data_IF_751219084967
#
_entry.id   IF_751219084967
#
_cell.length_a   1.000
_cell.length_b   1.000
_cell.length_c   1.000
_cell.angle_alpha   90.00
_cell.angle_beta   90.00
_cell.angle_gamma   90.00
#
_symmetry.space_group_name_H-M   'P 1'
#
loop_
_entity.id
_entity.type
_entity.pdbx_description
1 polymer ?
#
# COMPACT_ATOMS: atom_id res chain seq x y z
N UNK A 1 -19.20 -16.85 3.83
CA UNK A 1 -18.29 -18.38 4.21
C UNK A 1 -18.68 -19.27 3.27
N UNK A 2 -19.76 -19.45 2.32
CA UNK A 2 -20.87 -20.36 1.53
C UNK A 2 -19.93 -20.30 0.53
N UNK A 3 -19.55 -19.11 0.16
CA UNK A 3 -18.54 -19.17 -1.17
C UNK A 3 -17.84 -19.62 -1.40
N UNK A 4 -16.60 -19.58 -0.17
CA UNK A 4 -15.31 -20.25 0.16
C UNK A 4 -15.05 -21.01 0.15
N UNK A 5 -16.30 -22.09 0.88
CA UNK A 5 -16.37 -23.46 0.77
C UNK A 5 -16.88 -24.25 -0.60
N UNK A 6 -17.69 -24.16 -1.26
CA UNK A 6 -18.24 -23.90 -2.47
C UNK A 6 -16.72 -24.10 -3.47
N UNK A 7 -16.13 -22.59 -3.54
CA UNK A 7 -14.91 -22.63 -4.14
C UNK A 7 -13.79 -23.82 -4.06
N UNK A 8 -13.78 -24.19 -2.81
CA UNK A 8 -12.80 -24.92 -2.55
C UNK A 8 -13.56 -26.46 -3.13
N UNK A 9 -14.59 -27.01 -2.92
CA UNK A 9 -14.97 -27.98 -3.63
C UNK A 9 -14.95 -28.22 -4.78
N UNK A 10 -15.81 -27.16 -6.27
CA UNK A 10 -15.47 -26.88 -6.84
C UNK A 10 -14.01 -27.49 -7.87
N UNK A 11 -12.81 -26.29 -7.16
CA UNK A 11 -11.38 -26.69 -6.90
C UNK A 11 -10.86 -28.13 -6.53
N UNK A 12 -11.74 -28.62 -5.79
CA UNK A 12 -10.42 -30.14 -5.18
C UNK A 12 -9.47 -29.29 -4.53
N UNK A 13 -9.95 -28.43 -3.49
CA UNK A 13 -8.66 -28.12 -2.77
C UNK A 13 -9.11 -28.31 -1.25
N UNK A 14 -7.99 -28.98 -0.76
CA UNK A 14 -7.74 -29.25 0.93
C UNK A 14 -7.63 -28.36 2.07
N UNK A 15 -8.78 -28.51 2.73
CA UNK A 15 -8.64 -27.03 3.85
C UNK A 15 -7.35 -27.12 4.75
N UNK A 16 -6.84 -28.48 4.63
CA UNK A 16 -5.41 -29.05 5.31
C UNK A 16 -4.46 -28.36 4.70
N UNK A 17 -4.22 -27.68 3.94
CA UNK A 17 -3.33 -26.87 2.99
C UNK A 17 -3.63 -25.59 2.90
N UNK A 18 -4.55 -25.17 3.52
CA UNK A 18 -4.42 -23.26 3.75
C UNK A 18 -3.78 -22.91 5.04
N UNK A 19 -2.81 -22.35 4.58
CA UNK A 19 -2.01 -21.38 5.64
C UNK A 19 -1.43 -20.39 5.71
N UNK A 20 -2.31 -19.71 5.11
CA UNK A 20 -2.85 -18.40 5.91
C UNK A 20 -4.02 -17.93 5.01
N UNK A 21 -4.75 -16.46 5.76
CA UNK A 21 -5.85 -15.48 5.11
C UNK A 21 -5.53 -14.27 5.36
N UNK A 22 -5.43 -13.42 3.71
CA UNK A 22 -5.43 -11.97 3.84
C UNK A 22 -6.71 -11.07 3.54
N UNK A 23 -7.10 -10.52 4.60
CA UNK A 23 -8.51 -9.67 4.46
C UNK A 23 -7.85 -8.07 4.94
N UNK A 24 -8.93 -7.22 4.26
CA UNK A 24 -8.68 -5.61 4.52
C UNK A 24 -9.03 -5.55 5.68
N UNK A 25 -9.39 -6.00 7.01
CA UNK A 25 -9.31 -6.13 8.26
C UNK A 25 -10.79 -5.38 8.68
N UNK A 26 -11.81 -5.23 7.95
CA UNK A 26 -13.46 -4.96 8.14
C UNK A 26 -13.96 -5.38 9.35
N UNK A 27 -14.92 -5.06 10.14
CA UNK A 27 -15.38 -6.50 11.11
C UNK A 27 -16.01 -7.39 10.90
N UNK A 28 -16.36 -7.72 9.70
CA UNK A 28 -17.08 -8.93 9.12
C UNK A 28 -15.95 -9.85 8.56
N UNK A 29 -14.86 -9.86 8.40
CA UNK A 29 -13.68 -10.00 8.13
C UNK A 29 -12.43 -10.45 9.39
N UNK A 30 -12.49 -9.64 10.11
CA UNK A 30 -11.81 -9.99 11.41
C UNK A 30 -12.62 -10.29 12.62
N UNK A 31 -13.83 -9.91 12.70
CA UNK A 31 -14.21 -10.31 14.11
C UNK A 31 -14.41 -11.71 14.87
N UNK A 32 -14.46 -11.58 15.75
CA UNK A 32 -13.51 -13.04 16.66
C UNK A 32 -14.83 -13.66 17.36
N UNK A 33 -15.83 -13.62 16.73
CA UNK A 33 -17.35 -14.19 16.87
C UNK A 33 -17.99 -14.35 15.51
N UNK A 34 -17.81 -13.83 14.62
CA UNK A 34 -18.66 -14.34 13.13
C UNK A 34 -17.99 -13.58 12.29
N UNK A 35 -16.61 -13.34 12.25
CA UNK A 35 -15.64 -12.43 11.22
C UNK A 35 -15.25 -14.00 10.17
N UNK A 36 -14.74 -13.98 9.13
CA UNK A 36 -14.37 -15.19 7.61
C UNK A 36 -13.29 -15.67 8.20
N UNK A 37 -12.08 -14.87 9.15
CA UNK A 37 -10.92 -15.30 9.37
C UNK A 37 -11.28 -16.37 11.00
N UNK A 38 -12.34 -16.24 11.69
CA UNK A 38 -12.73 -16.68 12.79
C UNK A 38 -13.60 -18.14 11.90
N UNK A 39 -14.40 -18.26 11.42
CA UNK A 39 -14.71 -19.03 10.37
C UNK A 39 -13.70 -20.05 9.63
N UNK A 40 -13.27 -19.51 9.07
CA UNK A 40 -12.34 -20.06 8.66
C UNK A 40 -11.00 -21.02 9.41
N UNK A 41 -10.64 -20.72 10.46
CA UNK A 41 -10.46 -21.16 11.18
C UNK A 41 -10.98 -22.17 12.10
N UNK A 42 -12.50 -22.00 12.21
CA UNK A 42 -13.38 -23.39 12.83
C UNK A 42 -12.98 -24.76 12.22
N UNK A 43 -12.86 -24.41 10.35
CA UNK A 43 -12.55 -25.55 9.42
C UNK A 43 -11.20 -25.42 9.12
N UNK A 44 -10.41 -25.08 9.26
CA UNK A 44 -8.70 -25.04 9.35
C UNK A 44 -8.11 -24.15 10.88
N UNK A 45 -7.81 -24.98 12.23
CA UNK A 45 -7.26 -24.43 13.03
C UNK A 45 -5.79 -23.74 12.97
N UNK A 46 -5.03 -24.19 12.27
CA UNK A 46 -3.80 -23.70 11.69
C UNK A 46 -3.79 -22.47 10.54
N UNK A 47 -4.70 -21.64 10.22
CA UNK A 47 -4.78 -20.76 9.34
C UNK A 47 -4.66 -19.54 10.10
N UNK A 48 -3.17 -19.15 9.49
CA UNK A 48 -2.60 -17.50 9.96
C UNK A 48 -3.64 -16.84 9.24
N UNK A 49 -4.59 -16.19 9.85
CA UNK A 49 -5.39 -14.58 9.47
C UNK A 49 -4.19 -12.91 9.89
N UNK A 50 -4.50 -12.91 8.63
CA UNK A 50 -3.72 -11.48 7.94
C UNK A 50 -3.88 -10.18 7.93
N UNK A 51 -4.18 -9.57 8.78
CA UNK A 51 -4.27 -7.72 8.10
C UNK A 51 -3.54 -7.55 6.89
N UNK A 52 -4.60 -7.50 5.92
CA UNK A 52 -3.52 -6.23 4.76
C UNK A 52 -2.57 -5.63 5.43
N UNK A 53 -1.37 -5.46 4.86
CA UNK A 53 -0.53 -4.08 5.23
C UNK A 53 -0.79 -3.17 4.94
N UNK A 54 -1.22 -3.42 3.64
CA UNK A 54 -1.43 -1.59 3.19
C UNK A 54 -2.67 -0.67 3.18
N UNK A 55 -3.78 -2.03 3.56
CA UNK A 55 -5.23 -1.05 4.63
C UNK A 55 -4.10 -0.68 5.72
N UNK A 56 -3.77 -1.26 6.39
CA UNK A 56 -3.17 -1.28 8.11
C UNK A 56 -2.53 0.30 7.48
N UNK A 57 -1.59 0.24 6.79
CA UNK A 57 -0.43 1.49 6.32
C UNK A 57 -1.90 2.52 6.30
N UNK A 58 -2.52 2.65 5.45
CA UNK A 58 -3.29 3.77 5.22
C UNK A 58 -4.53 3.72 6.50
N UNK A 59 -4.50 3.33 7.52
CA UNK A 59 -5.36 3.72 8.42
C UNK A 59 -4.21 4.45 9.42
N UNK A 60 -3.35 3.62 9.42
CA UNK A 60 -2.14 4.58 10.01
C UNK A 60 -2.23 5.93 10.03
N UNK A 61 -1.69 6.02 8.65
CA UNK A 61 -1.37 7.81 7.63
C UNK A 61 -2.71 8.25 7.77
N UNK A 62 -4.06 8.40 8.37
CA UNK A 62 -5.32 9.02 8.39
C UNK A 62 -5.12 10.32 9.32
N UNK A 63 -4.16 10.27 10.22
CA UNK A 63 -4.34 10.94 11.63
C UNK A 63 -4.22 12.43 10.88
N UNK A 64 -4.49 13.43 10.82
CA UNK A 64 -4.13 15.18 10.91
C UNK A 64 -4.24 15.53 11.82
N UNK A 65 -3.28 16.42 12.18
CA UNK A 65 -3.89 17.40 13.70
C UNK A 65 -4.14 18.62 13.10
N UNK A 66 -4.98 19.12 13.94
CA UNK A 66 -5.12 21.22 14.46
C UNK A 66 -5.36 21.48 12.85
N UNK A 67 -4.08 22.82 12.14
CA UNK A 67 -4.57 22.74 10.88
C UNK A 67 -4.37 22.20 10.03
N UNK A 68 -3.19 21.11 9.95
CA UNK A 68 -3.45 20.36 8.71
C UNK A 68 -4.76 19.55 8.28
N UNK A 69 -5.19 19.51 9.08
CA UNK A 69 -6.61 18.54 8.79
C UNK A 69 -7.69 19.51 8.07
N UNK A 70 -7.64 20.59 8.75
CA UNK A 70 -8.16 21.77 8.24
C UNK A 70 -7.87 22.31 6.89
N UNK A 71 -6.66 22.39 6.62
CA UNK A 71 -5.98 22.84 5.35
C UNK A 71 -6.40 21.67 4.13
N UNK A 72 -6.08 20.70 4.38
CA UNK A 72 -6.62 18.91 3.79
C UNK A 72 -8.41 18.94 3.36
N UNK A 73 -8.58 19.15 4.42
CA UNK A 73 -10.60 19.49 4.11
C UNK A 73 -10.64 20.65 3.31
N UNK A 74 -9.90 21.76 3.04
CA UNK A 74 -10.06 23.07 2.26
C UNK A 74 -9.98 22.63 0.82
N UNK A 75 -8.39 22.07 0.80
CA UNK A 75 -8.39 21.44 -0.93
C UNK A 75 -8.94 20.82 -1.08
N UNK A 76 -9.46 19.94 -0.62
CA UNK A 76 -10.53 18.60 -0.75
C UNK A 76 -12.04 19.33 -1.08
N UNK A 77 -12.63 20.63 -0.71
CA UNK A 77 -13.74 21.61 -0.92
C UNK A 77 -13.27 22.30 -2.63
N UNK A 78 -11.74 22.94 -2.29
CA UNK A 78 -11.69 23.83 -3.76
C UNK A 78 -11.56 22.61 -5.03
N UNK A 79 -10.90 21.43 -5.12
CA UNK A 79 -10.79 20.65 -6.27
C UNK A 79 -12.59 20.36 -6.21
N UNK A 80 -13.21 19.61 -5.23
CA UNK A 80 -14.66 19.91 -5.54
C UNK A 80 -15.55 20.64 -6.22
N UNK A 81 -15.40 21.86 -5.50
CA UNK A 81 -16.05 22.70 -6.28
C UNK A 81 -15.80 22.90 -7.71
N UNK A 82 -14.57 22.97 -8.47
CA UNK A 82 -14.59 22.43 -9.87
C UNK A 82 -14.50 21.42 -10.47
N UNK A 83 -14.75 20.25 -9.51
CA UNK A 83 -14.53 18.94 -10.28
C UNK A 83 -16.03 18.30 -10.40
N UNK A 84 -17.24 19.07 -9.29
CA UNK A 84 -18.16 18.34 -8.80
C UNK A 84 -19.19 18.62 -10.34
N UNK A 85 -18.87 20.10 -10.74
CA UNK A 85 -19.59 20.77 -11.95
C UNK A 85 -19.02 20.60 -13.26
N UNK A 86 -19.85 19.54 -14.48
CA UNK A 86 -19.45 19.23 -16.03
C UNK A 86 -18.94 20.73 -16.78
N UNK A 87 -19.62 21.37 -16.01
CA UNK A 87 -19.05 23.03 -16.91
C UNK A 87 -17.94 23.26 -16.00
N UNK A 88 -17.59 23.79 -15.02
CA UNK A 88 -16.41 24.23 -14.31
C UNK A 88 -15.50 23.38 -14.46
N UNK A 89 -15.24 21.84 -14.45
CA UNK A 89 -14.38 21.41 -15.07
C UNK A 89 -14.50 21.78 -16.72
N UNK A 90 -15.14 21.70 -17.22
CA UNK A 90 -14.66 22.09 -18.81
C UNK A 90 -14.30 23.59 -19.17
N UNK A 91 -14.18 24.58 -18.14
CA UNK A 91 -14.00 26.05 -18.27
C UNK A 91 -12.91 25.74 -17.73
N UNK A 92 -12.34 25.49 -16.24
CA UNK A 92 -11.12 25.28 -15.79
C UNK A 92 -10.13 24.00 -17.00
N UNK A 93 -10.59 23.13 -17.84
CA UNK A 93 -9.65 22.38 -18.39
C UNK A 93 -9.11 23.52 -19.53
N UNK A 94 -10.10 24.48 -20.14
CA UNK A 94 -10.18 25.61 -20.98
C UNK A 94 -8.72 26.60 -20.82
N UNK A 95 -8.92 27.53 -19.25
CA UNK A 95 -8.56 28.06 -18.67
C UNK A 95 -7.10 27.55 -18.80
N UNK A 96 -6.95 26.28 -18.25
CA UNK A 96 -5.34 25.91 -17.73
C UNK A 96 -4.96 25.47 -19.36
N UNK A 97 -5.57 25.49 -20.25
CA UNK A 97 -5.01 25.36 -21.90
C UNK A 97 -4.24 26.38 -22.13
N UNK A 98 -5.55 27.71 -22.02
CA UNK A 98 -5.42 29.01 -22.65
C UNK A 98 -3.73 29.64 -21.52
N UNK A 99 -3.94 29.14 -19.97
CA UNK A 99 -2.02 29.56 -19.70
C UNK A 99 -1.08 28.48 -20.09
N UNK A 100 -1.08 27.96 -20.64
CA UNK A 100 0.14 26.99 -20.99
C UNK A 100 0.49 26.03 -20.00
N UNK A 101 -0.58 25.66 -18.99
CA UNK A 101 -0.01 25.21 -18.16
C UNK A 101 0.23 23.30 -18.20
N UNK A 102 1.40 22.84 -17.39
CA UNK A 102 1.61 21.47 -17.49
C UNK A 102 0.84 20.40 -17.39
N UNK A 103 -0.74 20.71 -16.50
CA UNK A 103 -1.60 19.90 -16.47
C UNK A 103 -2.60 20.70 -16.43
N UNK A 104 -3.84 20.09 -17.54
CA UNK A 104 -4.98 20.77 -17.75
C UNK A 104 -6.34 20.10 -16.86
N UNK A 105 -6.00 19.51 -15.97
CA UNK A 105 -7.20 18.42 -15.20
C UNK A 105 -6.54 18.03 -13.68
N UNK A 106 -7.65 18.52 -12.91
CA UNK A 106 -7.21 18.12 -11.79
C UNK A 106 -7.89 16.76 -11.43
N UNK A 107 -7.06 16.33 -10.32
CA UNK A 107 -7.38 14.62 -10.31
C UNK A 107 -8.59 14.48 -8.78
N UNK A 108 -9.72 13.86 -9.21
CA UNK A 108 -10.72 13.64 -7.77
C UNK A 108 -9.81 13.62 -6.51
N UNK A 109 -9.92 13.54 -5.08
CA UNK A 109 -9.82 12.94 -4.02
C UNK A 109 -10.98 11.88 -3.66
N UNK A 110 -10.45 10.27 -3.24
CA UNK A 110 -11.61 9.22 -2.91
C UNK A 110 -10.73 8.53 -1.99
N UNK A 111 -11.46 8.73 -0.49
CA UNK A 111 -10.98 8.15 0.51
C UNK A 111 -10.68 6.49 0.30
N UNK A 112 -11.57 6.37 -0.15
CA UNK A 112 -11.33 4.78 -0.26
C UNK A 112 -10.07 4.31 -1.14
N UNK A 113 -9.55 5.05 -2.22
CA UNK A 113 -8.41 4.51 -3.26
C UNK A 113 -7.29 5.30 -2.07
N UNK A 114 -6.43 4.91 -1.97
CA UNK A 114 -5.56 5.12 -0.77
C UNK A 114 -4.50 5.92 -1.93
N UNK A 115 -3.78 5.93 -2.89
CA UNK A 115 -2.98 6.30 -3.93
C UNK A 115 -3.56 7.79 -4.20
N UNK A 116 -4.63 7.83 -4.26
CA UNK A 116 -5.46 9.00 -4.60
C UNK A 116 -5.23 10.15 -3.87
N UNK A 117 -4.74 10.67 -2.58
CA UNK A 117 -4.99 11.44 -1.37
C UNK A 117 -3.45 12.33 -2.16
N UNK A 118 -2.27 11.45 -2.26
CA UNK A 118 -0.73 12.06 -2.58
C UNK A 118 -1.33 12.59 -4.57
N UNK A 119 -1.84 11.86 -5.54
CA UNK A 119 -1.78 12.40 -6.47
C UNK A 119 -2.97 13.60 -7.07
N UNK A 120 -3.66 13.31 -5.88
CA UNK A 120 -4.36 14.69 -5.85
C UNK A 120 -3.62 16.25 -5.28
N UNK A 121 -2.73 15.78 -4.53
CA UNK A 121 -2.46 16.51 -3.62
C UNK A 121 -0.92 17.72 -4.77
N UNK A 122 -0.58 16.63 -5.21
CA UNK A 122 0.46 17.08 -6.55
C UNK A 122 -0.43 17.41 -7.45
N UNK A 123 -0.98 17.02 -7.77
CA UNK A 123 -2.02 17.37 -8.95
C UNK A 123 -2.47 19.37 -8.51
N UNK A 124 -3.10 19.17 -7.55
CA UNK A 124 -3.40 20.40 -7.28
C UNK A 124 -2.33 21.31 -6.97
N UNK A 125 -1.00 20.73 -6.39
CA UNK A 125 0.10 21.74 -5.66
C UNK A 125 0.33 22.24 -6.92
N UNK A 126 0.54 22.04 -8.03
CA UNK A 126 1.09 22.12 -9.49
C UNK A 126 0.43 23.13 -10.20
N UNK A 127 -0.83 23.03 -10.12
CA UNK A 127 -2.27 24.16 -10.74
C UNK A 127 -2.33 24.51 -9.59
N UNK A 128 -2.22 25.26 -8.59
CA UNK A 128 -2.52 26.06 -7.31
C UNK A 128 -2.68 27.57 -7.79
N UNK A 129 -1.71 28.33 -8.37
CA UNK A 129 -2.02 29.07 -8.93
C UNK A 129 -3.33 29.47 -10.24
N UNK A 130 -3.31 28.70 -10.77
CA UNK A 130 -4.41 28.85 -11.89
C UNK A 130 -5.81 28.02 -10.96
N UNK A 131 -5.78 27.62 -9.95
CA UNK A 131 -7.05 27.06 -9.11
C UNK A 131 -7.20 28.53 -8.41
N UNK A 132 -6.49 29.02 -7.73
CA UNK A 132 -6.64 30.60 -7.72
C UNK A 132 -7.64 31.66 -8.32
N UNK A 133 -6.96 31.68 -9.48
CA UNK A 133 -7.02 32.80 -11.06
C UNK A 133 -8.27 32.15 -11.30
N UNK A 134 -8.49 30.85 -11.71
CA UNK A 134 -9.97 30.87 -11.71
C UNK A 134 -10.88 31.11 -10.65
N UNK A 135 -10.64 30.42 -9.71
CA UNK A 135 -11.81 31.20 -8.61
C UNK A 135 -12.18 32.70 -8.59
N UNK A 136 -11.14 33.48 -8.16
CA UNK A 136 -11.72 34.79 -8.41
C UNK A 136 -12.19 34.66 -10.15
N UNK A 137 -11.69 34.70 -11.49
CA UNK A 137 -13.06 34.49 -12.39
C UNK A 137 -13.96 34.44 -11.87
N UNK A 138 -14.42 33.01 -11.35
CA UNK A 138 -15.78 32.78 -10.57
C UNK A 138 -16.46 33.31 -9.65
N UNK A 139 -15.54 34.70 -8.85
CA UNK A 139 -15.97 34.97 -7.80
C UNK A 139 -16.76 34.10 -6.83
N UNK A 140 -15.55 33.09 -6.44
CA UNK A 140 -15.94 31.91 -5.38
C UNK A 140 -15.46 32.45 -3.85
N UNK A 141 -15.90 32.75 -3.56
CA UNK A 141 -15.95 33.27 -2.01
C UNK A 141 -14.67 31.56 -0.92
N UNK A 142 -14.42 30.68 -2.00
CA UNK A 142 -13.50 29.80 -1.50
C UNK A 142 -11.81 30.02 -1.82
N UNK A 143 -11.56 31.41 -2.58
CA UNK A 143 -10.65 31.86 -2.94
C UNK A 143 -9.75 32.75 -1.56
N UNK A 144 -10.96 33.07 -0.76
CA UNK A 144 -10.43 33.24 0.96
C UNK A 144 -9.49 32.31 1.57
N UNK A 145 -9.20 30.72 1.19
CA UNK A 145 -8.48 29.73 1.46
C UNK A 145 -7.35 30.30 1.38
N UNK A 146 -6.51 30.66 -0.29
CA UNK A 146 -5.65 31.14 -0.19
C UNK A 146 -4.85 32.41 0.72
N UNK A 147 -5.66 33.16 1.53
CA UNK A 147 -5.26 34.35 2.05
C UNK A 147 -5.50 33.74 3.60
N UNK A 148 -5.42 32.32 3.78
CA UNK A 148 -5.06 31.82 4.86
C UNK A 148 -3.36 31.90 5.42
N UNK A 149 -3.06 32.24 6.59
CA UNK A 149 -1.42 32.11 7.35
C UNK A 149 -1.52 30.68 7.18
N UNK A 150 -0.28 30.74 6.21
CA UNK A 150 0.62 29.14 6.46
C UNK A 150 -0.58 28.20 5.22
N UNK A 151 -1.11 28.60 4.68
CA UNK A 151 -2.03 27.59 3.54
C UNK A 151 -1.23 27.49 2.89
N UNK A 152 -0.06 28.04 1.77
CA UNK A 152 0.53 27.17 0.89
C UNK A 152 1.60 26.72 1.38
N UNK A 153 2.18 26.87 2.68
CA UNK A 153 3.09 26.52 3.20
C UNK A 153 3.08 24.68 3.70
N UNK A 154 1.77 24.74 4.62
CA UNK A 154 0.85 23.61 4.90
C UNK A 154 0.40 22.90 3.89
N UNK A 155 0.27 23.35 2.75
CA UNK A 155 -0.30 22.76 1.22
C UNK A 155 0.78 21.55 1.09
N UNK A 156 2.34 22.33 0.99
CA UNK A 156 3.37 22.08 0.37
C UNK A 156 3.72 21.36 1.62
N UNK A 157 3.98 21.08 2.67
CA UNK A 157 4.01 19.97 3.81
C UNK A 157 3.32 18.65 2.91
N UNK A 158 1.88 18.95 3.29
CA UNK A 158 0.52 18.10 3.13
C UNK A 158 1.08 17.18 1.53
N UNK A 159 1.37 17.72 0.58
CA UNK A 159 2.31 17.31 -0.43
C UNK A 159 3.45 16.44 -0.28
N UNK A 160 4.52 16.76 0.03
CA UNK A 160 5.52 15.91 0.80
C UNK A 160 5.03 14.66 1.13
N UNK A 161 4.53 14.92 2.50
CA UNK A 161 4.37 13.52 3.15
C UNK A 161 3.08 12.78 3.07
N UNK A 162 2.58 13.29 2.35
CA UNK A 162 1.43 12.09 1.22
C UNK A 162 2.53 11.66 0.52
N UNK A 163 3.06 12.09 0.08
CA UNK A 163 3.66 11.55 -1.49
C UNK A 163 4.91 10.62 -1.10
N UNK A 164 5.62 10.15 0.25
CA UNK A 164 5.86 9.37 1.20
C UNK A 164 5.20 8.39 1.86
N UNK A 165 4.00 8.64 1.55
CA UNK A 165 2.97 7.30 2.39
C UNK A 165 2.97 6.77 0.68
N UNK A 166 2.67 7.02 -0.20
CA UNK A 166 2.62 6.94 -1.53
C UNK A 166 3.55 6.00 -1.88
N UNK A 167 4.66 6.82 -1.86
CA UNK A 167 5.99 5.57 -2.28
C UNK A 167 6.02 4.35 -1.25
N UNK A 168 6.28 4.34 0.06
CA UNK A 168 5.66 3.54 0.71
C UNK A 168 4.58 2.38 0.06
N UNK A 169 3.63 2.48 0.37
CA UNK A 169 2.09 2.39 -0.71
C UNK A 169 2.83 1.00 -1.82
N UNK A 170 3.16 2.27 -2.49
CA UNK A 170 4.08 1.33 -3.49
C UNK A 170 4.89 0.21 -3.48
N UNK A 171 5.77 0.47 -2.46
CA UNK A 171 6.82 -0.85 -2.33
C UNK A 171 6.31 -1.90 -1.77
N UNK A 172 5.06 -1.87 -0.61
CA UNK A 172 3.96 -3.01 -0.23
C UNK A 172 3.46 -3.24 -1.52
N UNK A 173 3.05 -3.06 -3.11
CA UNK A 173 2.44 -3.16 -3.43
C UNK A 173 3.35 -4.54 -4.20
N UNK A 174 2.92 -5.35 -5.04
CA UNK A 174 3.63 -6.06 -5.55
C UNK A 174 3.31 -7.13 -5.78
N UNK A 175 4.33 -8.14 -6.61
CA UNK A 175 4.23 -9.83 -6.56
C UNK A 175 5.41 -10.08 -5.26
N UNK A 176 5.13 -11.28 -5.42
CA UNK A 176 6.23 -11.93 -3.98
C UNK A 176 6.69 -11.72 -3.37
N UNK A 177 6.56 -10.92 -2.18
CA UNK A 177 6.57 -10.09 -1.41
C UNK A 177 5.75 -11.07 0.08
N UNK A 178 6.56 -11.14 0.97
CA UNK A 178 5.87 -12.00 2.30
C UNK A 178 6.28 -10.73 3.32
N UNK A 179 5.67 -11.64 4.18
CA UNK A 179 5.29 -10.70 5.76
C UNK A 179 6.91 -9.83 6.14
N UNK A 180 8.15 -10.76 5.78
CA UNK A 180 9.13 -10.10 6.56
C UNK A 180 9.42 -8.79 5.31
N UNK A 181 9.58 -9.40 4.12
CA UNK A 181 10.23 -8.12 3.29
C UNK A 181 8.94 -6.47 3.76
N UNK A 182 7.97 -6.72 3.71
CA UNK A 182 6.91 -5.27 3.69
C UNK A 182 7.28 -5.61 5.66
N UNK A 183 7.59 -6.07 6.46
CA UNK A 183 8.22 -5.53 7.76
C UNK A 183 9.23 -4.99 7.96
N UNK A 184 10.32 -4.84 6.89
CA UNK A 184 11.26 -4.32 7.06
C UNK A 184 11.64 -2.66 6.11
N UNK A 185 10.23 -2.76 5.26
CA UNK A 185 9.93 -1.56 4.49
C UNK A 185 9.16 -0.89 5.50
N UNK A 186 8.42 -1.32 6.35
CA UNK A 186 7.72 -0.53 7.72
C UNK A 186 8.63 0.10 8.10
N UNK A 187 9.48 -0.87 9.18
CA UNK A 187 10.42 -0.69 9.91
C UNK A 187 11.63 0.85 9.22
N UNK A 188 12.21 0.78 8.02
CA UNK A 188 12.66 1.75 7.52
C UNK A 188 12.03 3.01 7.25
N UNK A 189 10.34 2.83 7.21
CA UNK A 189 10.00 4.04 6.96
C UNK A 189 9.30 4.77 8.44
N UNK A 190 9.22 4.38 9.16
CA UNK A 190 9.06 4.26 10.87
C UNK A 190 11.01 4.82 11.06
N UNK A 191 11.67 4.63 11.10
CA UNK A 191 12.98 5.26 10.84
C UNK A 191 13.12 6.66 10.62
N UNK A 192 12.69 6.73 9.46
CA UNK A 192 12.56 7.87 8.45
C UNK A 192 11.55 8.84 9.31
N UNK A 193 11.01 8.49 9.66
CA UNK A 193 10.10 9.63 10.46
C UNK A 193 10.70 10.08 11.81
N UNK A 194 11.44 8.90 12.10
CA UNK A 194 11.83 9.54 13.58
C UNK A 194 13.48 10.45 13.06
N UNK A 195 13.78 10.11 12.12
CA UNK A 195 14.84 10.97 11.20
C UNK A 195 14.40 12.42 10.97
N UNK A 196 13.40 12.58 10.16
CA UNK A 196 12.45 13.39 9.55
C UNK A 196 12.09 14.73 10.92
N UNK A 197 11.85 14.31 11.99
CA UNK A 197 11.31 14.60 13.19
C UNK A 197 12.65 15.33 13.45
N UNK A 198 13.97 14.83 13.82
CA UNK A 198 14.73 15.26 14.31
C UNK A 198 15.20 16.42 13.55
N UNK A 199 15.54 16.21 12.11
CA UNK A 199 15.95 17.07 10.88
C UNK A 199 15.17 18.50 11.20
N UNK A 200 13.54 18.56 11.64
CA UNK A 200 12.64 19.43 11.47
C UNK A 200 12.73 19.98 12.18
N UNK A 201 13.32 19.75 13.70
CA UNK A 201 13.88 20.25 14.78
C UNK A 201 15.00 21.02 14.71
N UNK A 202 15.95 20.55 13.95
CA UNK A 202 17.33 20.97 13.62
C UNK A 202 17.19 21.92 12.35
N UNK A 203 15.90 22.78 11.57
CA UNK A 203 15.85 23.61 10.94
C UNK A 203 16.01 22.66 9.19
N UNK A 204 16.43 21.39 9.46
CA UNK A 204 16.26 20.68 7.74
C UNK A 204 15.26 20.38 7.29
N UNK A 205 15.05 20.92 5.91
CA UNK A 205 13.82 20.51 5.43
C UNK A 205 13.78 19.31 4.26
N UNK A 206 15.09 19.23 3.56
CA UNK A 206 15.52 18.19 2.64
C UNK A 206 14.89 17.23 2.38
N UNK A 207 14.06 16.93 3.54
CA UNK A 207 13.36 15.75 2.89
C UNK A 207 11.65 16.00 2.19
N UNK A 208 11.52 17.30 2.59
CA UNK A 208 10.19 17.92 2.40
C UNK A 208 10.48 18.76 0.85
N UNK A 209 10.67 18.18 -0.21
CA UNK A 209 11.18 18.66 -1.04
C UNK A 209 9.71 20.45 -1.66
N UNK A 210 9.26 20.15 -1.95
CA UNK A 210 7.74 20.97 -1.79
C UNK A 210 7.75 22.43 -0.84
N UNK A 211 8.07 22.14 0.47
CA UNK A 211 7.85 22.61 1.38
C UNK A 211 9.10 23.56 1.41
N UNK A 212 10.09 22.77 1.57
CA UNK A 212 11.22 23.60 1.43
C UNK A 212 11.88 24.69 0.30
N UNK A 213 11.08 24.32 -0.85
CA UNK A 213 11.08 25.04 -2.42
C UNK A 213 10.48 26.34 -1.61
N UNK A 214 9.30 26.25 -1.16
CA UNK A 214 7.91 27.21 -0.25
C UNK A 214 8.67 28.24 0.27
N UNK A 215 9.39 27.60 1.46
CA UNK A 215 10.23 28.80 2.31
C UNK A 215 11.31 29.03 2.02
N UNK A 216 12.52 28.61 1.08
CA UNK A 216 13.53 28.95 0.20
C UNK A 216 14.53 29.41 1.69
N UNK A 217 14.73 30.64 1.43
CA UNK A 217 16.01 30.99 2.41
C UNK A 217 15.43 31.16 4.05
N UNK A 218 13.62 31.41 4.19
CA UNK A 218 13.42 32.03 5.20
C UNK A 218 13.28 30.78 6.46
N UNK A 219 13.34 30.89 7.66
CA UNK A 219 12.93 30.16 8.37
C UNK A 219 11.43 29.59 8.47
N UNK A 220 11.26 28.19 8.55
CA UNK A 220 10.22 27.66 8.94
C UNK A 220 8.98 28.41 10.46
N UNK A 221 7.64 28.39 10.28
CA UNK A 221 7.44 29.49 11.25
C UNK A 221 6.96 28.37 12.22
N UNK A 222 7.10 28.77 13.42
CA UNK A 222 7.29 27.63 14.90
C UNK A 222 6.30 27.29 15.53
N UNK A 223 4.99 27.62 14.90
CA UNK A 223 3.75 27.36 14.83
C UNK A 223 3.78 26.24 14.47
N UNK A 224 3.68 26.08 12.25
CA UNK A 224 3.70 24.90 11.76
C UNK A 224 4.96 23.77 11.86
N UNK A 225 6.14 24.50 12.31
CA UNK A 225 7.04 23.15 12.44
C UNK A 225 6.42 22.50 14.06
N UNK A 226 5.73 22.98 14.69
CA UNK A 226 5.66 22.52 15.97
C UNK A 226 4.18 21.57 15.63
N UNK A 227 3.63 21.73 14.99
CA UNK A 227 2.23 20.59 14.25
C UNK A 227 2.75 19.84 13.48
N UNK A 228 3.90 19.87 12.46
CA UNK A 228 4.99 19.23 11.74
C UNK A 228 5.38 17.95 12.55
N UNK A 229 6.19 18.44 13.73
CA UNK A 229 6.71 17.63 14.77
C UNK A 229 5.44 16.82 15.27
N UNK A 230 4.20 17.36 15.76
CA UNK A 230 3.23 16.49 16.46
C UNK A 230 2.45 15.69 15.29
N UNK A 231 2.88 16.18 14.33
CA UNK A 231 2.10 14.96 13.16
C UNK A 231 2.84 13.87 13.00
N UNK A 232 4.09 13.98 13.03
CA UNK A 232 5.34 12.69 12.87
C UNK A 232 5.17 12.35 14.05
N UNK A 233 5.14 12.30 15.06
CA UNK A 233 5.10 11.60 16.49
C UNK A 233 3.40 10.72 16.23
N UNK A 234 2.42 11.45 16.32
CA UNK A 234 1.35 10.81 15.75
C UNK A 234 1.71 9.65 15.05
N UNK A 235 2.25 9.94 14.01
CA UNK A 235 2.31 8.89 12.72
C UNK A 235 3.32 7.73 13.24
N UNK A 236 4.10 8.07 14.26
CA UNK A 236 5.01 6.93 14.96
C UNK A 236 4.70 6.29 15.90
N UNK A 237 3.51 6.71 16.56
CA UNK A 237 2.70 6.33 17.46
C UNK A 237 1.69 5.24 16.41
N UNK A 238 0.58 5.95 15.92
CA UNK A 238 -0.32 4.92 14.94
C UNK A 238 0.32 3.98 14.03
N UNK A 239 1.73 4.02 13.59
CA UNK A 239 2.14 2.95 12.78
C UNK A 239 2.60 1.81 14.17
N UNK A 240 3.03 2.17 15.39
CA UNK A 240 3.36 1.68 16.46
C UNK A 240 1.59 0.66 16.74
N UNK A 241 0.93 1.05 16.75
CA UNK A 241 -0.40 0.67 17.17
C UNK A 241 -1.42 -0.41 16.05
N UNK A 242 -0.89 -0.01 14.85
CA UNK A 242 -1.55 -0.88 13.54
C UNK A 242 -0.05 -1.77 13.34
N UNK A 243 1.01 -1.75 13.66
CA UNK A 243 1.69 -3.11 13.74
C UNK A 243 2.52 -3.74 15.05
N UNK A 244 1.72 -4.04 15.99
CA UNK A 244 1.95 -4.52 17.00
C UNK A 244 3.50 -5.03 17.05
N UNK A 245 2.88 -6.33 16.35
CA UNK A 245 3.83 -7.81 15.64
C UNK A 245 4.64 -7.80 14.79
N UNK A 246 5.08 -6.88 14.55
CA UNK A 246 6.27 -6.53 13.79
C UNK A 246 7.97 -7.00 13.35
N UNK A 247 7.89 -7.28 14.88
CA UNK A 247 9.23 -8.12 15.35
C UNK A 247 9.11 -9.67 16.04
N UNK A 248 7.72 -9.83 15.92
CA UNK A 248 6.83 -11.42 15.89
C UNK A 248 6.62 -12.00 14.38
N UNK A 249 6.67 -11.11 13.37
CA UNK A 249 6.19 -11.39 12.38
C UNK A 249 7.97 -12.03 11.30
N UNK A 250 8.89 -11.55 12.21
CA UNK A 250 10.62 -11.91 11.31
C UNK A 250 11.48 -12.28 12.67
N UNK A 251 10.77 -13.69 12.94
CA UNK A 251 11.56 -14.52 13.94
C UNK A 251 13.57 -14.97 13.58
N UNK A 252 14.15 -14.53 14.17
CA UNK A 252 14.99 -14.62 13.93
C UNK A 252 15.90 -16.14 13.18
N UNK A 253 15.16 -17.17 14.01
CA UNK A 253 14.80 -18.27 13.65
C UNK A 253 14.69 -18.54 11.90
N UNK A 254 14.03 -17.81 10.91
CA UNK A 254 13.34 -17.56 9.78
C UNK A 254 14.57 -16.63 9.33
N UNK A 255 14.79 -15.59 9.47
CA UNK A 255 15.91 -14.96 9.00
C UNK A 255 17.04 -14.94 8.71
N UNK A 256 17.52 -15.75 9.93
CA UNK A 256 18.74 -15.45 10.41
C UNK A 256 18.97 -16.79 11.05
N UNK A 257 18.83 -18.42 10.37
CA UNK A 257 18.46 -19.67 11.57
C UNK A 257 20.29 -20.24 11.78
N UNK A 258 21.19 -19.67 11.31
CA UNK A 258 22.68 -20.00 11.47
C UNK A 258 23.14 -19.51 12.49
N UNK A 259 22.90 -18.05 12.65
CA UNK A 259 23.02 -17.26 14.03
C UNK A 259 21.99 -17.21 15.16
N UNK A 260 21.29 -17.87 15.02
CA UNK A 260 20.35 -17.87 15.96
C UNK A 260 20.59 -19.04 17.38
N UNK A 261 19.85 -18.41 18.25
CA UNK A 261 20.25 -19.82 19.61
C UNK A 261 18.92 -20.45 19.37
N UNK A 262 19.26 -21.58 19.81
CA UNK A 262 18.54 -23.09 19.56
C UNK A 262 17.34 -22.74 20.84
N UNK A 263 17.61 -22.06 21.78
CA UNK A 263 16.16 -21.70 22.98
C UNK A 263 14.95 -20.59 21.87
N UNK A 264 15.00 -20.35 21.07
CA UNK A 264 14.34 -19.18 20.65
C UNK A 264 13.65 -20.30 19.75
N UNK A 265 13.90 -21.59 19.01
CA UNK A 265 13.20 -22.11 18.44
C UNK A 265 12.01 -23.32 19.18
N UNK A 266 11.02 -23.27 18.45
CA UNK A 266 10.02 -24.10 19.16
C UNK A 266 10.75 -25.52 19.58
N UNK A 267 10.36 -26.13 21.06
CA UNK A 267 11.13 -27.40 21.70
C UNK A 267 11.03 -28.56 21.02
N UNK A 268 9.88 -28.59 19.52
CA UNK A 268 9.22 -29.85 19.45
C UNK A 268 10.87 -29.68 18.25
N UNK A 269 11.00 -28.62 17.40
CA UNK A 269 12.04 -28.68 16.38
C UNK A 269 13.59 -28.42 16.93
N UNK A 270 14.02 -28.24 18.10
CA UNK A 270 15.17 -27.88 18.94
C UNK A 270 16.38 -28.72 18.10
N UNK A 271 16.56 -29.87 18.19
CA UNK A 271 16.57 -30.79 17.92
C UNK A 271 17.09 -30.93 15.92
N UNK A 272 15.82 -31.10 15.22
CA UNK A 272 16.54 -30.82 14.18
C UNK A 272 17.32 -29.57 13.65
N UNK A 273 16.60 -28.50 14.26
CA UNK A 273 17.50 -27.01 14.01
C UNK A 273 19.09 -27.07 14.37
N UNK A 274 19.02 -27.94 15.86
CA UNK A 274 20.81 -28.21 15.81
C UNK A 274 21.68 -28.65 14.75
N UNK A 275 20.69 -30.08 14.17
CA UNK A 275 21.30 -29.95 12.61
C UNK A 275 21.81 -29.30 11.61
N UNK A 276 20.30 -28.60 11.36
CA UNK A 276 20.44 -27.43 10.19
C UNK A 276 21.30 -26.26 10.28
N UNK A 277 21.46 -25.53 11.77
CA UNK A 277 22.42 -25.46 12.33
C UNK A 277 24.30 -25.58 11.84
N UNK A 278 24.32 -26.68 12.01
CA UNK A 278 26.10 -27.38 11.55
C UNK A 278 25.90 -27.99 10.45
N UNK A 279 24.60 -28.33 9.45
CA UNK A 279 24.79 -28.20 8.16
C UNK A 279 25.73 -27.23 7.25
N UNK A 280 27.12 -27.56 6.78
CA UNK A 280 27.67 -26.57 6.16
C UNK A 280 27.22 -26.44 4.33
N UNK A 281 26.08 -27.06 3.43
CA UNK A 281 25.71 -27.58 2.48
C UNK A 281 24.47 -26.35 2.65
N UNK A 282 23.57 -26.22 3.59
CA UNK A 282 22.58 -25.51 4.22
C UNK A 282 22.96 -23.96 4.14
N UNK A 283 23.96 -24.13 5.25
CA UNK A 283 24.45 -22.53 5.36
C UNK A 283 24.91 -21.99 4.14
N UNK A 284 25.71 -22.60 3.28
CA UNK A 284 26.32 -22.21 1.99
C UNK A 284 24.70 -21.88 0.63
N UNK A 285 24.14 -22.65 1.06
CA UNK A 285 22.79 -22.39 0.27
C UNK A 285 21.71 -21.14 0.50
N UNK A 286 21.89 -21.00 1.37
CA UNK A 286 21.70 -19.65 2.33
C UNK A 286 21.86 -18.39 2.01
N UNK A 287 22.96 -18.28 1.56
CA UNK A 287 23.98 -17.37 1.35
C UNK A 287 23.65 -16.79 -0.06
N UNK A 288 22.92 -18.00 -0.51
CA UNK A 288 22.74 -17.49 -2.74
C UNK A 288 21.08 -17.50 -3.00
N UNK A 289 20.28 -18.49 -1.96
CA UNK A 289 19.06 -18.75 -2.51
C UNK A 289 18.10 -17.59 -1.83
N UNK A 290 17.31 -17.07 -2.15
CA UNK A 290 16.17 -16.51 -2.14
C UNK A 290 15.93 -16.96 -0.81
N UNK A 291 15.26 -16.42 0.15
CA UNK A 291 14.94 -17.11 1.63
C UNK A 291 13.58 -17.90 1.19
N UNK A 292 12.61 -17.49 0.77
CA UNK A 292 11.30 -18.53 0.50
C UNK A 292 11.75 -19.78 -0.23
N UNK A 293 12.80 -19.90 -0.93
CA UNK A 293 13.51 -21.15 -2.11
C UNK A 293 14.13 -21.94 -0.81
N UNK A 294 15.35 -21.47 -0.44
CA UNK A 294 15.85 -21.89 0.60
C UNK A 294 15.07 -22.71 1.57
N UNK A 295 13.77 -22.41 2.22
CA UNK A 295 12.89 -22.63 3.15
C UNK A 295 12.24 -24.26 2.31
N UNK A 296 11.73 -23.73 1.31
CA UNK A 296 10.90 -25.20 0.09
C UNK A 296 12.25 -26.05 0.27
N UNK A 297 13.31 -25.91 -0.30
CA UNK A 297 14.15 -26.84 -0.34
C UNK A 297 14.72 -27.73 0.68
N UNK A 298 14.80 -26.66 2.27
CA UNK A 298 15.11 -27.50 3.07
C UNK A 298 13.86 -28.08 3.77
N UNK A 299 12.55 -28.22 3.09
CA UNK A 299 11.69 -28.84 3.35
C UNK A 299 11.59 -30.76 3.84
N UNK A 300 12.53 -30.93 2.45
CA UNK A 300 12.65 -33.04 2.99
C UNK A 300 13.96 -33.01 3.58
N UNK A 301 14.66 -32.12 4.49
CA UNK A 301 16.13 -32.55 5.24
C UNK A 301 15.15 -32.27 6.53
N UNK A 302 14.71 -31.62 6.88
CA UNK A 302 14.17 -30.47 7.67
C UNK A 302 13.25 -29.61 8.07
N UNK A 303 12.01 -30.89 8.17
CA UNK A 303 10.42 -30.50 7.99
C UNK A 303 9.89 -29.99 8.46
N UNK A 304 10.55 -30.15 10.34
CA UNK A 304 10.00 -29.37 11.09
C UNK A 304 10.28 -27.81 11.42
N UNK A 305 11.37 -27.52 11.29
CA UNK A 305 11.71 -26.13 11.34
C UNK A 305 11.25 -25.43 9.55
N UNK A 306 11.52 -26.49 8.80
CA UNK A 306 10.86 -25.55 7.48
C UNK A 306 9.38 -25.60 7.31
N UNK A 307 8.06 -26.23 8.27
CA UNK A 307 6.92 -26.00 8.63
C UNK A 307 7.07 -24.45 9.33
N UNK A 308 7.80 -24.04 10.46
CA UNK A 308 8.05 -23.09 11.13
C UNK A 308 8.26 -22.10 10.11
N UNK A 309 9.14 -21.84 9.27
CA UNK A 309 9.25 -20.65 8.42
C UNK A 309 7.99 -20.53 7.39
N UNK A 310 7.95 -21.91 6.88
CA UNK A 310 7.00 -21.71 5.78
C UNK A 310 5.58 -21.02 6.57
N UNK A 311 5.10 -21.86 6.96
CA UNK A 311 3.97 -20.84 8.13
C UNK A 311 4.05 -19.47 8.01
N UNK A 312 5.30 -18.79 8.37
CA UNK A 312 5.21 -17.13 8.35
C UNK A 312 5.74 -16.46 7.19
N UNK A 313 5.95 -17.13 6.26
CA UNK A 313 6.61 -16.73 4.86
C UNK A 313 5.79 -17.05 3.67
N UNK A 314 4.65 -18.00 3.71
CA UNK A 314 3.53 -18.57 2.60
C UNK A 314 2.40 -17.32 2.75
N UNK A 315 1.93 -17.12 3.85
CA UNK A 315 0.71 -16.09 4.05
C UNK A 315 1.12 -14.41 3.40
N UNK A 316 0.24 -14.40 2.37
CA UNK A 316 0.05 -13.15 1.78
C UNK A 316 0.11 -11.63 2.61
N UNK A 317 0.70 -11.06 2.93
CA UNK A 317 0.87 -9.90 4.03
C UNK A 317 -0.06 -8.77 3.28
N UNK A 318 -0.78 -8.82 2.01
CA UNK A 318 -1.11 -7.85 1.25
C UNK A 318 -2.73 -7.99 0.20
N UNK A 319 -3.45 -7.95 0.16
CA UNK A 319 -4.32 -7.94 -0.49
C UNK A 319 -4.52 -7.19 -2.35
N UNK A 320 -2.75 -6.98 -2.45
CA UNK A 320 -2.51 -6.39 -3.68
C UNK A 320 -3.54 -7.59 -4.79
N UNK A 321 -2.90 -8.60 -5.09
CA UNK A 321 -3.47 -9.23 -5.96
C UNK A 321 -5.04 -9.16 -6.37
N UNK A 322 -5.64 -9.21 -5.30
CA UNK A 322 -7.00 -9.05 -5.37
C UNK A 322 -7.42 -7.79 -5.88
N UNK A 323 -6.87 -7.07 -5.09
CA UNK A 323 -6.98 -5.48 -5.62
C UNK A 323 -6.61 -5.15 -7.48
N UNK A 324 -5.56 -5.13 -7.65
CA UNK A 324 -5.28 -5.76 -9.16
C UNK A 324 -6.15 -6.39 -10.05
N UNK A 325 -6.74 -7.56 -9.34
CA UNK A 325 -8.06 -7.83 -10.07
C UNK A 325 -8.99 -7.13 -10.26
N UNK A 326 -9.31 -6.27 -8.99
CA UNK A 326 -10.65 -5.67 -9.24
C UNK A 326 -10.29 -4.07 -10.13
N UNK A 327 -9.22 -3.75 -10.18
CA UNK A 327 -8.53 -2.53 -10.78
C UNK A 327 -8.91 -2.91 -12.41
N UNK A 328 -8.20 -4.04 -12.66
CA UNK A 328 -8.20 -5.01 -13.64
C UNK A 328 -9.46 -5.08 -14.28
N UNK A 329 -10.35 -5.91 -13.83
CA UNK A 329 -12.10 -5.44 -13.71
C UNK A 329 -12.80 -4.43 -14.44
N UNK A 330 -12.44 -3.34 -13.45
CA UNK A 330 -13.27 -1.78 -13.81
C UNK A 330 -12.70 -1.69 -14.69
N UNK A 331 -11.57 -1.41 -15.22
CA UNK A 331 -10.93 -1.09 -16.75
C UNK A 331 -11.65 -1.80 -17.99
N UNK A 332 -11.61 -2.68 -17.82
CA UNK A 332 -12.06 -3.90 -18.54
C UNK A 332 -13.75 -3.70 -19.18
N UNK A 333 -14.84 -3.57 -17.59
CA UNK A 333 -16.48 -3.01 -17.82
C UNK A 333 -16.06 -1.12 -18.43
N UNK A 334 -15.10 -0.30 -18.13
CA UNK A 334 -15.08 0.75 -18.74
C UNK A 334 -14.98 0.48 -20.05
N UNK A 335 -13.93 -0.05 -20.72
CA UNK A 335 -13.80 -0.30 -22.26
C UNK A 335 -14.95 -1.21 -23.25
N UNK A 336 -15.17 -2.55 -22.49
CA UNK A 336 -16.40 -3.29 -23.38
C UNK A 336 -17.77 -3.50 -22.65
N UNK A 337 -18.44 -1.99 -22.44
CA UNK A 337 -19.75 -1.63 -21.68
C UNK A 337 -20.29 -3.26 -22.54
N UNK A 338 -20.44 -3.64 -23.69
CA UNK A 338 -21.55 -4.79 -24.37
C UNK A 338 -20.80 -5.64 -24.20
N UNK A 339 -20.17 -6.54 -23.14
CA UNK A 339 -20.21 -7.98 -22.50
C UNK A 339 -19.88 -8.21 -21.56
N UNK A 340 -20.28 -8.88 -20.47
CA UNK A 340 -20.34 -9.32 -19.00
C UNK A 340 -19.42 -9.97 -18.68
N UNK A 341 -18.99 -11.17 -19.38
CA UNK A 341 -18.17 -12.27 -19.55
C UNK A 341 -16.80 -12.06 -19.17
N UNK A 342 -16.00 -11.52 -18.24
CA UNK A 342 -14.53 -11.02 -18.29
C UNK A 342 -13.48 -11.75 -17.51
N UNK A 343 -13.71 -13.18 -16.91
CA UNK A 343 -13.40 -14.25 -16.27
C UNK A 343 -11.94 -14.59 -16.82
N UNK A 344 -11.71 -14.71 -18.27
CA UNK A 344 -10.57 -14.90 -19.24
C UNK A 344 -9.66 -13.21 -19.02
N UNK A 345 -10.34 -12.39 -19.48
CA UNK A 345 -9.84 -10.92 -19.42
C UNK A 345 -8.97 -10.90 -18.40
N UNK A 346 -9.86 -11.43 -17.11
CA UNK A 346 -9.24 -10.99 -15.70
C UNK A 346 -7.89 -11.90 -15.48
N UNK A 347 -7.94 -13.01 -16.01
CA UNK A 347 -6.73 -14.25 -15.73
C UNK A 347 -5.81 -13.60 -16.72
N UNK A 348 -6.00 -13.09 -18.01
CA UNK A 348 -5.07 -12.94 -18.68
C UNK A 348 -4.29 -11.37 -18.54
N UNK A 349 -4.73 -10.31 -17.61
CA UNK A 349 -4.03 -9.13 -16.83
C UNK A 349 -3.48 -9.51 -15.83
N UNK A 350 -3.71 -10.79 -14.74
CA UNK A 350 -3.43 -10.57 -13.54
C UNK A 350 -2.17 -11.97 -14.07
N UNK A 351 -2.29 -12.95 -14.82
CA UNK A 351 -0.55 -13.73 -15.56
C UNK A 351 0.33 -13.22 -15.57
N UNK A 352 1.29 -14.07 -15.16
CA UNK A 352 2.73 -13.53 -15.66
C UNK A 352 3.21 -14.26 -16.66
N UNK A 353 2.27 -14.95 -17.37
CA UNK A 353 2.41 -16.11 -18.66
C UNK A 353 1.97 -15.29 -19.60
N UNK A 354 3.54 -14.93 -20.60
CA UNK A 354 3.01 -14.20 -21.68
C UNK A 354 2.66 -15.05 -22.50
N UNK A 355 1.56 -14.54 -23.31
CA UNK A 355 1.04 -15.48 -24.24
C UNK A 355 2.32 -15.51 -25.30
N UNK A 356 2.16 -16.74 -26.20
CA UNK A 356 2.96 -16.96 -27.34
C UNK A 356 2.09 -16.21 -28.53
N UNK A 357 2.06 -15.21 -28.65
CA UNK A 357 0.87 -14.61 -30.08
C UNK A 357 1.07 -14.99 -31.35
N UNK A 358 2.72 -15.40 -31.34
CA UNK A 358 2.49 -16.32 -33.14
C UNK A 358 1.85 -17.81 -33.33
N UNK A 359 1.71 -18.79 -31.67
CA UNK A 359 0.48 -19.81 -32.48
C UNK A 359 -0.76 -19.52 -31.73
N UNK A 360 -1.17 -18.23 -31.22
CA UNK A 360 -2.14 -17.90 -31.01
C UNK A 360 -2.94 -17.17 -32.36
N UNK A 361 -1.95 -16.53 -33.23
CA UNK A 361 -2.76 -15.43 -34.00
C UNK A 361 -2.07 -16.64 -35.64
N UNK A 362 -1.49 -17.93 -35.59
CA UNK A 362 -1.36 -18.67 -36.48
C UNK A 362 -2.17 -19.87 -36.27
N UNK A 363 -3.24 -20.13 -34.72
CA UNK A 363 -4.29 -20.75 -34.54
C UNK A 363 -5.69 -19.99 -35.29
N UNK A 364 -5.89 -18.96 -35.46
CA UNK A 364 -7.24 -17.95 -35.77
C UNK A 364 -7.24 -17.87 -37.03
N UNK A 365 -8.39 -18.53 -37.90
CA UNK A 365 -8.92 -18.33 -39.12
C UNK A 365 -9.26 -16.64 -39.28
N UNK A 366 -8.10 -16.14 -40.59
CA UNK A 366 -8.53 -15.14 -40.83
C UNK A 366 -10.46 -14.76 -41.29
N UNK A 367 -10.95 -14.22 -40.73
CA UNK A 367 -12.30 -13.91 -41.72
C UNK A 367 -12.07 -13.48 -42.20
N UNK A 368 -12.07 -13.50 -43.74
CA UNK A 368 -12.03 -12.57 -44.83
C UNK A 368 -12.95 -12.30 -44.94
N UNK A 369 -13.53 -10.62 -44.91
CA UNK A 369 -14.74 -10.19 -45.12
C UNK A 369 -14.94 -10.21 -47.00
N UNK A 370 -16.63 -10.74 -46.71
CA UNK A 370 -16.82 -11.21 -47.73
C UNK A 370 -17.09 -10.18 -48.61
#
# INVERSE_FOLDING_TARGET
MEILKQFFNDNQLQWKYLFGITTDGAPAMMGCKSGLQTRVKEIAPNVVGVHCFIHRQALATKTLPGSLKTVFNQLVKLVNYIKSSALNTRLFTKFCSDLNAEHNKLLFYTSVRWLSAGNFLERFFMLRNEVKEFLCQMKSGLVEYFEFDNFEITTAYLVDIVGHFNKLNLQLQGKNANVITHSDKLKAFIEKLKLYKTRINNGNLIMFQSLNNIIGVNMLPEVIKTEIVCHLDNLITEFGNYFPDMNLLSSEVIISPFSCDVKNVKEEAQEEFIVLKNDTTAKDHFKVAPLNNFWLKMRNSYPLCSSIALKALIPFSTSYLCEAGFSAMLSLKTKKRNRLDIDADIRCALSKTKPNFQILIASKQCQNSH
#
